data_IF_525868168192
#
_entry.id   IF_525868168192
#
_cell.length_a   1.000
_cell.length_b   1.000
_cell.length_c   1.000
_cell.angle_alpha   90.00
_cell.angle_beta   90.00
_cell.angle_gamma   90.00
#
_symmetry.space_group_name_H-M   'P 1'
#
loop_
_entity.id
_entity.type
_entity.pdbx_description
1 polymer ?
#
# COMPACT_ATOMS: atom_id res chain seq x y z
N UNK A 1 13.33 17.49 10.90
CA UNK A 1 13.34 17.68 9.43
C UNK A 1 14.28 17.08 8.95
N UNK A 2 14.11 15.60 7.66
CA UNK A 2 15.33 15.16 7.84
C UNK A 2 15.31 15.62 6.01
N UNK A 3 16.68 15.71 6.32
CA UNK A 3 17.44 16.64 5.15
C UNK A 3 18.26 15.53 4.15
N UNK A 4 17.64 15.80 2.89
CA UNK A 4 18.30 14.91 1.75
C UNK A 4 17.29 13.49 1.65
N UNK A 5 16.29 13.44 1.88
CA UNK A 5 15.33 12.17 1.10
C UNK A 5 15.35 12.53 -0.42
N UNK A 6 16.37 11.51 -1.10
CA UNK A 6 16.74 11.44 -2.82
C UNK A 6 15.57 10.13 -2.70
N UNK A 7 14.44 10.94 -3.55
CA UNK A 7 13.16 9.21 -3.91
C UNK A 7 13.74 8.89 -5.33
N UNK A 8 13.77 7.63 -5.07
CA UNK A 8 14.48 6.74 -6.12
C UNK A 8 13.25 5.80 -6.39
N UNK A 9 12.49 6.93 -7.75
CA UNK A 9 11.25 6.21 -8.88
C UNK A 9 12.02 5.45 -9.32
N UNK A 10 11.43 3.68 -8.93
CA UNK A 10 11.67 2.76 -10.44
C UNK A 10 10.26 2.52 -11.22
N UNK A 11 10.23 3.12 -12.51
CA UNK A 11 9.34 2.37 -12.93
C UNK A 11 9.46 1.52 -13.74
N UNK A 12 8.58 0.40 -13.08
CA UNK A 12 8.22 -0.98 -13.46
C UNK A 12 7.81 -1.28 -14.59
N UNK A 13 8.19 -0.85 -15.85
CA UNK A 13 7.28 -0.88 -17.18
C UNK A 13 7.89 -2.27 -18.34
N UNK A 14 8.86 -3.23 -17.32
CA UNK A 14 9.77 -3.94 -17.91
C UNK A 14 9.03 -5.16 -17.78
N UNK A 15 8.56 -6.08 -18.54
CA UNK A 15 7.65 -7.23 -18.92
C UNK A 15 8.90 -8.20 -18.77
N UNK A 16 8.18 -9.43 -18.20
CA UNK A 16 8.58 -10.95 -17.97
C UNK A 16 9.75 -11.37 -18.46
N UNK A 17 10.56 -12.75 -17.76
CA UNK A 17 11.08 -13.22 -17.87
C UNK A 17 12.76 -13.60 -16.72
N UNK A 18 13.24 -12.18 -16.97
CA UNK A 18 14.68 -12.12 -15.84
C UNK A 18 14.94 -10.89 -14.91
N UNK A 19 13.45 -10.95 -14.33
CA UNK A 19 13.64 -9.48 -13.44
C UNK A 19 14.12 -9.48 -12.37
N UNK A 20 14.41 -10.44 -11.68
CA UNK A 20 15.25 -10.53 -10.02
C UNK A 20 16.34 -10.03 -10.32
N UNK A 21 17.15 -10.18 -10.90
CA UNK A 21 18.72 -9.94 -11.41
C UNK A 21 19.12 -8.60 -11.86
N UNK A 22 18.36 -8.28 -13.27
CA UNK A 22 18.11 -6.99 -13.49
C UNK A 22 17.73 -5.73 -12.65
N UNK A 23 16.96 -6.48 -11.88
CA UNK A 23 16.10 -5.43 -11.13
C UNK A 23 17.31 -5.08 -9.64
N UNK A 24 17.86 -6.42 -8.93
CA UNK A 24 18.70 -6.05 -8.55
C UNK A 24 20.00 -5.25 -8.42
N UNK A 25 20.66 -5.70 -9.32
CA UNK A 25 21.62 -4.66 -9.84
C UNK A 25 21.05 -3.31 -10.14
N UNK A 26 20.16 -2.88 -10.47
CA UNK A 26 19.43 -1.44 -10.50
C UNK A 26 19.62 -0.60 -9.38
N UNK A 27 18.71 -1.42 -8.46
CA UNK A 27 18.56 -0.96 -7.28
C UNK A 27 20.44 -1.19 -6.65
N UNK A 28 20.92 -1.93 -6.53
CA UNK A 28 22.40 -1.91 -5.94
C UNK A 28 23.12 -0.96 -6.65
N UNK A 29 22.93 -0.32 -8.02
CA UNK A 29 23.94 0.59 -8.54
C UNK A 29 23.16 1.97 -7.82
N UNK A 30 21.93 1.90 -7.87
CA UNK A 30 21.36 3.83 -7.28
C UNK A 30 21.66 3.52 -5.77
N UNK A 31 21.50 2.65 -4.84
CA UNK A 31 22.21 2.03 -3.66
C UNK A 31 23.39 2.87 -2.95
N UNK A 32 24.60 2.62 -4.08
CA UNK A 32 26.18 2.78 -4.26
C UNK A 32 26.45 4.10 -4.35
N UNK A 33 25.72 4.36 -5.94
CA UNK A 33 25.99 5.85 -5.81
C UNK A 33 25.32 7.05 -5.46
N UNK A 34 24.25 6.83 -4.52
CA UNK A 34 23.64 7.67 -3.27
C UNK A 34 23.94 7.40 -1.82
N UNK A 35 24.82 6.51 -2.08
CA UNK A 35 24.78 5.98 -0.44
C UNK A 35 23.94 6.00 0.50
N UNK A 36 23.05 5.36 -0.04
CA UNK A 36 21.30 4.83 0.70
C UNK A 36 21.79 3.85 1.63
N UNK A 37 21.09 5.01 3.03
CA UNK A 37 21.18 3.89 4.21
C UNK A 37 19.55 3.15 4.35
N UNK A 38 18.84 3.98 4.39
CA UNK A 38 17.71 3.42 4.67
C UNK A 38 16.78 2.91 3.08
N UNK A 39 16.51 2.31 2.71
CA UNK A 39 15.61 1.92 1.64
C UNK A 39 13.88 1.56 2.43
N UNK A 40 13.11 2.09 1.04
CA UNK A 40 12.01 1.35 1.65
C UNK A 40 11.34 1.31 -0.01
N UNK A 41 10.69 0.23 0.29
CA UNK A 41 9.77 -0.44 -0.62
C UNK A 41 8.52 -0.40 -0.36
N UNK A 42 7.59 -0.24 -1.48
CA UNK A 42 6.29 -0.44 -1.70
C UNK A 42 5.76 -0.72 -3.13
N UNK A 43 6.20 -2.25 -2.75
CA UNK A 43 5.89 -2.94 -4.52
C UNK A 43 5.92 -4.16 -4.05
N UNK A 44 4.71 -4.75 -5.07
CA UNK A 44 4.05 -6.35 -4.53
C UNK A 44 5.27 -7.09 -5.30
N UNK A 45 6.17 -6.74 -6.51
CA UNK A 45 7.25 -7.30 -7.49
C UNK A 45 7.82 -7.81 -6.50
N UNK A 46 8.31 -7.30 -5.64
CA UNK A 46 9.95 -7.52 -4.99
C UNK A 46 9.23 -8.70 -3.97
N UNK A 47 10.22 -9.98 -4.13
CA UNK A 47 9.71 -11.18 -3.26
C UNK A 47 11.39 -11.30 -2.33
N UNK A 48 11.14 -12.14 -1.54
CA UNK A 48 12.11 -12.49 -0.64
C UNK A 48 12.86 -12.24 -0.78
N UNK A 49 13.50 -12.99 -1.66
CA UNK A 49 15.06 -13.86 -2.42
C UNK A 49 15.46 -12.01 -2.63
N UNK A 50 14.81 -11.07 -3.14
CA UNK A 50 15.19 -9.76 -3.85
C UNK A 50 15.65 -8.71 -2.33
N UNK A 51 14.63 -8.94 -1.56
CA UNK A 51 14.66 -8.22 -0.01
C UNK A 51 16.07 -8.76 0.54
N UNK A 52 16.50 -10.23 0.91
CA UNK A 52 17.86 -10.44 1.35
C UNK A 52 18.97 -9.90 0.82
N UNK A 53 18.72 -9.39 -0.65
CA UNK A 53 20.21 -8.88 -1.61
C UNK A 53 19.93 -7.64 -0.90
N UNK A 54 19.11 -6.97 -1.00
CA UNK A 54 18.95 -5.68 -0.76
C UNK A 54 19.28 -5.03 0.77
N UNK A 55 18.69 -6.26 1.57
CA UNK A 55 18.97 -5.08 2.83
C UNK A 55 20.56 -5.65 3.52
N UNK A 56 21.27 -6.47 2.45
CA UNK A 56 22.84 -6.69 2.75
C UNK A 56 23.59 -5.20 2.63
N UNK A 57 22.74 -4.22 1.52
CA UNK A 57 23.20 -3.26 0.93
C UNK A 57 22.69 -1.85 1.76
N UNK A 58 22.07 -1.92 2.74
CA UNK A 58 21.49 -0.76 3.33
C UNK A 58 21.34 -1.17 5.00
N UNK A 59 21.34 -0.31 5.57
CA UNK A 59 21.62 0.15 7.44
C UNK A 59 19.84 -0.65 7.91
N UNK A 60 19.14 -0.02 6.67
CA UNK A 60 17.84 -0.35 7.53
C UNK A 60 16.78 -0.41 6.07
N UNK A 61 16.33 -1.57 5.78
CA UNK A 61 15.09 -2.16 4.72
C UNK A 61 13.80 -2.30 4.93
N UNK A 62 13.03 -1.11 5.21
CA UNK A 62 11.21 -0.87 5.45
C UNK A 62 10.44 -1.10 4.03
N UNK A 63 9.91 -2.12 4.41
CA UNK A 63 8.39 -2.66 3.73
C UNK A 63 7.31 -2.22 3.99
N UNK A 64 6.38 -1.79 2.87
CA UNK A 64 4.86 -1.59 2.70
C UNK A 64 4.65 -2.76 2.48
N UNK A 65 3.41 -3.69 3.21
CA UNK A 65 2.94 -4.77 2.61
C UNK A 65 1.53 -4.57 3.25
N UNK A 66 0.18 -5.48 2.42
CA UNK A 66 -1.12 -5.21 2.57
C UNK A 66 -1.30 -6.56 2.83
N UNK A 67 -0.46 -7.69 2.30
CA UNK A 67 -0.62 -8.65 1.92
C UNK A 67 0.22 -9.75 3.49
N UNK A 68 -1.19 -10.29 4.30
CA UNK A 68 -0.41 -11.10 5.94
C UNK A 68 0.01 -12.42 4.78
N UNK A 69 0.17 -12.80 3.43
CA UNK A 69 0.82 -14.01 3.61
C UNK A 69 2.12 -14.44 3.01
N UNK A 70 2.48 -12.94 2.54
CA UNK A 70 3.72 -13.01 1.79
C UNK A 70 4.91 -13.26 2.82
N UNK A 71 6.16 -13.89 2.83
CA UNK A 71 7.50 -14.07 3.30
C UNK A 71 8.25 -12.91 3.43
N UNK A 72 8.73 -11.90 4.31
CA UNK A 72 9.54 -11.00 4.64
C UNK A 72 11.02 -10.91 5.15
N UNK A 73 12.08 -10.79 4.46
CA UNK A 73 13.28 -10.08 5.37
C UNK A 73 13.51 -8.77 5.02
N UNK A 74 12.91 -8.36 6.39
CA UNK A 74 13.18 -6.78 6.37
C UNK A 74 13.19 -5.92 8.01
N UNK A 75 14.10 -5.06 7.93
CA UNK A 75 14.00 -4.65 9.21
C UNK A 75 12.74 -4.18 10.12
N UNK A 76 11.91 -3.36 8.83
CA UNK A 76 10.80 -2.92 9.30
C UNK A 76 9.31 -3.00 8.13
N UNK A 77 8.22 -3.64 9.14
CA UNK A 77 7.74 -4.20 8.33
C UNK A 77 6.16 -3.14 8.32
N UNK A 78 5.59 -2.36 7.63
CA UNK A 78 4.38 -1.46 7.59
C UNK A 78 3.29 -2.44 6.88
N UNK A 79 2.45 -2.31 7.77
CA UNK A 79 1.02 -3.03 7.26
C UNK A 79 0.02 -2.47 7.70
N UNK A 80 -0.72 -1.26 7.26
CA UNK A 80 -1.99 -0.46 7.22
C UNK A 80 -3.36 -0.84 8.01
N UNK A 81 -3.15 -2.37 7.93
CA UNK A 81 -4.85 -3.20 7.71
C UNK A 81 -4.95 -3.59 9.51
N UNK A 82 -5.71 -3.94 9.70
CA UNK A 82 -5.99 -4.41 11.10
C UNK A 82 -5.34 -5.50 11.40
N UNK A 83 -4.68 -6.29 12.11
CA UNK A 83 -4.70 -7.63 12.47
C UNK A 83 -5.83 -8.34 12.82
N UNK A 84 -6.40 -9.04 12.18
CA UNK A 84 -7.31 -10.18 12.46
C UNK A 84 -6.48 -11.61 13.33
N UNK A 85 -7.17 -12.45 14.00
CA UNK A 85 -6.59 -13.79 14.60
C UNK A 85 -5.87 -14.30 13.70
N UNK A 86 -5.84 -14.10 12.05
CA UNK A 86 -4.92 -14.75 11.26
C UNK A 86 -3.18 -14.35 10.85
N UNK A 87 -3.47 -12.59 11.57
CA UNK A 87 -1.92 -12.59 11.27
C UNK A 87 -1.10 -13.08 12.48
N UNK A 88 -1.65 -13.84 13.34
CA UNK A 88 -0.38 -14.31 14.72
C UNK A 88 0.02 -15.35 13.56
N UNK A 89 -0.69 -15.93 12.53
CA UNK A 89 0.44 -16.71 11.36
C UNK A 89 1.28 -15.52 10.49
N UNK A 90 0.77 -14.83 10.65
CA UNK A 90 1.55 -13.57 9.47
C UNK A 90 3.03 -13.38 10.12
N UNK A 91 3.23 -13.18 11.60
CA UNK A 91 4.35 -12.42 12.83
C UNK A 91 5.46 -13.64 12.21
N UNK A 92 4.99 -15.16 12.08
CA UNK A 92 5.60 -16.50 12.08
C UNK A 92 6.32 -16.18 10.76
N UNK A 93 5.95 -15.85 9.60
CA UNK A 93 6.70 -15.47 8.58
C UNK A 93 7.56 -14.74 8.29
N UNK A 94 7.67 -13.68 9.42
CA UNK A 94 8.98 -13.05 9.50
C UNK A 94 10.13 -13.27 9.82
N UNK A 95 11.28 -12.43 9.54
CA UNK A 95 12.41 -12.53 10.38
C UNK A 95 12.42 -12.31 11.50
N UNK A 96 13.20 -13.07 12.21
CA UNK A 96 12.69 -12.73 14.13
C UNK A 96 13.16 -11.42 14.16
N UNK A 97 14.08 -10.62 13.79
CA UNK A 97 14.50 -9.19 14.53
C UNK A 97 13.53 -7.97 13.08
N UNK A 98 11.93 -8.56 12.53
CA UNK A 98 11.78 -7.35 11.85
C UNK A 98 10.97 -6.94 12.83
N UNK A 99 10.68 -5.36 13.04
CA UNK A 99 9.56 -4.80 13.59
C UNK A 99 8.53 -4.30 12.88
N UNK A 100 7.40 -5.28 13.51
CA UNK A 100 5.78 -4.93 13.05
C UNK A 100 5.56 -4.16 13.34
N UNK A 101 4.82 -2.47 12.54
CA UNK A 101 4.28 -1.34 12.76
C UNK A 101 2.65 -2.30 12.06
N UNK A 102 1.97 -2.02 12.80
CA UNK A 102 0.62 -2.23 11.87
C UNK A 102 -0.93 -1.90 12.63
N UNK A 103 -1.39 -1.65 11.82
CA UNK A 103 -2.95 -0.67 12.07
C UNK A 103 -2.91 0.79 11.42
N UNK A 104 -3.90 1.16 11.58
CA UNK A 104 -4.43 2.66 11.30
C UNK A 104 -3.48 3.64 11.60
N UNK A 105 -2.89 3.45 12.94
CA UNK A 105 -2.07 4.82 13.02
C UNK A 105 -0.81 4.47 12.48
N UNK A 106 -0.62 4.13 11.57
CA UNK A 106 0.75 3.49 10.59
C UNK A 106 0.59 4.22 9.25
N UNK A 107 -0.72 4.50 8.79
CA UNK A 107 -1.30 4.82 7.90
C UNK A 107 -0.88 6.02 6.92
N UNK A 108 -0.21 5.90 6.15
CA UNK A 108 0.57 7.10 5.65
C UNK A 108 -0.69 8.31 4.57
N UNK A 109 -1.41 9.00 5.13
CA UNK A 109 -2.10 9.89 4.66
C UNK A 109 -1.30 11.82 4.12
N UNK A 110 -2.08 11.59 3.28
CA UNK A 110 -1.98 13.20 2.83
C UNK A 110 -2.45 14.34 4.27
N UNK A 111 -1.46 15.41 4.01
CA UNK A 111 -1.66 16.24 5.20
C UNK A 111 -3.23 16.81 5.18
N UNK A 112 -3.38 17.22 4.12
CA UNK A 112 -5.06 17.43 3.84
C UNK A 112 -5.78 16.66 4.59
N UNK A 113 -5.77 15.55 4.91
CA UNK A 113 -7.21 14.58 5.69
C UNK A 113 -6.88 15.60 7.12
N UNK A 114 -6.00 15.78 7.52
CA UNK A 114 -5.64 16.09 8.88
C UNK A 114 -6.50 17.33 9.47
N UNK A 115 -7.14 17.86 8.32
CA UNK A 115 -7.54 19.09 8.51
C UNK A 115 -8.84 18.82 8.95
N UNK A 116 -9.25 17.83 8.45
CA UNK A 116 -11.30 17.42 8.68
C UNK A 116 -11.24 16.64 9.71
N UNK A 117 -10.13 16.07 10.14
CA UNK A 117 -10.43 14.78 11.02
C UNK A 117 -11.31 15.49 12.28
N UNK A 118 -11.55 16.27 12.84
CA UNK A 118 -12.03 16.97 13.95
C UNK A 118 -13.49 17.82 13.28
N UNK A 119 -13.84 17.59 12.00
CA UNK A 119 -15.04 18.52 10.94
C UNK A 119 -15.96 17.31 10.74
N UNK A 120 -15.36 15.82 11.43
CA UNK A 120 -16.39 14.59 11.32
C UNK A 120 -17.52 14.71 12.24
N UNK A 121 -18.67 14.73 12.05
CA UNK A 121 -19.78 14.37 12.99
C UNK A 121 -20.88 12.90 12.17
N UNK A 122 -21.31 12.30 12.92
CA UNK A 122 -21.92 11.22 13.05
C UNK A 122 -23.53 11.91 12.67
N UNK A 123 -23.93 11.40 10.93
CA UNK A 123 -25.55 11.78 10.59
C UNK A 123 -26.47 10.55 11.38
N UNK A 124 -27.91 10.85 11.72
CA UNK A 124 -28.65 9.50 12.18
C UNK A 124 -29.04 9.58 10.86
N UNK A 125 -29.57 10.53 10.04
CA UNK A 125 -30.26 9.79 8.67
C UNK A 125 -29.65 10.28 7.33
N UNK A 126 -29.30 9.14 6.73
CA UNK A 126 -28.77 8.80 5.35
C UNK A 126 -29.35 9.56 4.27
N UNK A 127 -28.85 11.23 3.59
CA UNK A 127 -29.42 11.45 2.33
C UNK A 127 -28.57 11.38 1.51
N UNK A 128 -27.43 11.39 1.40
CA UNK A 128 -26.21 11.50 0.51
C UNK A 128 -25.15 10.34 0.70
N UNK A 129 -24.85 9.74 -0.49
CA UNK A 129 -24.29 8.50 -0.58
C UNK A 129 -23.32 8.71 -1.92
N UNK A 130 -21.70 8.48 -1.43
CA UNK A 130 -20.51 8.41 -2.45
C UNK A 130 -20.65 7.07 -2.62
N UNK A 131 -20.15 6.79 -3.80
CA UNK A 131 -19.58 5.40 -4.63
C UNK A 131 -18.64 5.50 -5.10
N UNK A 132 -17.44 4.68 -4.59
CA UNK A 132 -16.57 4.41 -5.51
C UNK A 132 -15.63 3.41 -5.43
N UNK A 133 -15.52 2.62 -6.27
CA UNK A 133 -14.42 0.78 -6.00
C UNK A 133 -13.38 0.89 -6.86
N UNK A 134 -13.05 2.06 -6.51
CA UNK A 134 -11.30 2.17 -7.37
C UNK A 134 -11.26 2.51 -9.04
N UNK A 135 -9.95 2.37 -9.08
CA UNK A 135 -10.05 2.86 -10.76
C UNK A 135 -9.85 1.54 -11.49
N UNK A 136 -10.47 0.28 -11.46
CA UNK A 136 -10.36 -0.75 -12.13
C UNK A 136 -11.88 -1.48 -11.15
N UNK A 137 -12.58 -1.95 -12.10
CA UNK A 137 -14.17 -2.51 -11.30
C UNK A 137 -14.50 -3.07 -12.56
N UNK A 138 -13.80 -4.91 -12.55
CA UNK A 138 -14.39 -5.37 -13.50
C UNK A 138 -15.39 -6.05 -13.71
N UNK A 139 -16.28 -6.36 -12.08
CA UNK A 139 -17.66 -6.58 -12.16
C UNK A 139 -19.07 -5.88 -11.88
N UNK A 140 -19.00 -4.37 -12.39
CA UNK A 140 -19.82 -3.45 -12.82
C UNK A 140 -20.25 -3.47 -11.49
N UNK A 141 -19.26 -3.13 -10.15
CA UNK A 141 -19.82 -2.95 -8.59
C UNK A 141 -20.48 -1.33 -8.47
N UNK A 142 -20.29 -0.36 -9.22
CA UNK A 142 -20.54 0.67 -9.13
C UNK A 142 -22.54 0.82 -10.06
N UNK A 143 -22.19 0.05 -10.83
CA UNK A 143 -23.37 -0.37 -11.47
C UNK A 143 -24.35 -1.24 -11.13
N UNK A 144 -24.17 -2.21 -10.52
CA UNK A 144 -25.15 -3.13 -9.41
C UNK A 144 -25.48 -1.98 -7.96
N UNK A 145 -24.96 -1.26 -7.55
CA UNK A 145 -24.83 -0.32 -6.12
C UNK A 145 -25.94 0.90 -6.94
N UNK A 146 -26.16 1.41 -7.90
CA UNK A 146 -26.96 2.26 -8.25
C UNK A 146 -28.37 1.58 -8.43
N UNK A 147 -28.83 0.81 -9.65
CA UNK A 147 -30.04 -0.83 -9.73
C UNK A 147 -30.39 -0.13 -8.10
N UNK A 148 -29.80 -0.74 -7.49
CA UNK A 148 -30.19 -1.32 -6.02
C UNK A 148 -30.67 0.34 -4.91
N UNK A 149 -29.86 1.13 -5.41
CA UNK A 149 -29.98 2.06 -4.79
C UNK A 149 -31.28 3.28 -5.33
N UNK A 150 -31.25 2.72 -6.78
CA UNK A 150 -32.81 3.61 -7.47
C UNK A 150 -33.77 2.80 -6.48
N UNK A 151 -34.10 2.17 -5.87
CA UNK A 151 -35.54 2.32 -5.11
C UNK A 151 -35.62 3.07 -3.98
N UNK A 152 -34.65 3.98 -3.42
CA UNK A 152 -34.87 4.71 -2.38
C UNK A 152 -34.99 6.04 -3.09
N UNK A 153 -36.18 6.43 -2.94
CA UNK A 153 -36.09 7.97 -3.80
C UNK A 153 -35.47 9.30 -3.28
N UNK A 154 -35.73 9.06 -1.87
CA UNK A 154 -34.68 10.56 -0.92
C UNK A 154 -32.95 10.40 -0.94
N UNK A 155 -32.65 9.64 -1.68
CA UNK A 155 -31.14 9.56 -1.70
C UNK A 155 -30.46 10.26 -3.30
N UNK A 156 -29.97 11.28 -2.53
CA UNK A 156 -28.72 11.91 -3.21
C UNK A 156 -27.58 11.10 -3.76
N UNK A 157 -27.12 10.32 -4.43
CA UNK A 157 -25.64 9.47 -5.08
C UNK A 157 -24.98 10.24 -5.90
N UNK A 158 -23.87 10.22 -5.54
CA UNK A 158 -22.65 10.65 -6.38
C UNK A 158 -21.61 9.49 -6.59
N UNK A 159 -21.62 9.46 -7.58
CA UNK A 159 -20.54 8.09 -7.89
C UNK A 159 -19.31 9.03 -8.75
N UNK A 160 -17.96 8.24 -8.24
CA UNK A 160 -16.48 8.37 -8.95
C UNK A 160 -16.33 6.93 -9.89
N UNK A 161 -16.22 7.44 -11.55
CA UNK A 161 -16.01 6.13 -12.19
C UNK A 161 -14.44 5.96 -12.33
N UNK A 162 -13.68 4.71 -12.30
CA UNK A 162 -12.44 4.61 -12.38
C UNK A 162 -12.03 4.80 -13.76
N UNK A 163 -10.73 4.97 -14.28
CA UNK A 163 -10.67 5.24 -15.86
C UNK A 163 -10.71 3.64 -16.27
N UNK A 164 -10.47 3.09 -15.46
CA UNK A 164 -10.27 1.49 -16.03
C UNK A 164 -11.63 0.53 -15.82
N UNK A 165 -12.65 1.22 -15.23
CA UNK A 165 -13.77 0.29 -15.08
C UNK A 165 -14.39 0.12 -16.13
N UNK A 166 -14.65 -1.06 -16.31
CA UNK A 166 -15.90 -1.51 -17.61
C UNK A 166 -17.33 -1.55 -17.61
#
# INVERSE_FOLDING_TARGET
RIKNVKNIIVNNNAILSNRNSNLYLKYKLKIIKYNIQYLIIDSYQINIGLEKKLRKLVKVLIIFDDYYWKKHDCDVLINNNFLNPYQKKYIKKLHPNTKLLVGEKYLLLNKFFYKYKLKVKLRKKFRKIFIFFGNAEPNSETLKSLKILKKFSNLKVNCIIGKYSK
#
